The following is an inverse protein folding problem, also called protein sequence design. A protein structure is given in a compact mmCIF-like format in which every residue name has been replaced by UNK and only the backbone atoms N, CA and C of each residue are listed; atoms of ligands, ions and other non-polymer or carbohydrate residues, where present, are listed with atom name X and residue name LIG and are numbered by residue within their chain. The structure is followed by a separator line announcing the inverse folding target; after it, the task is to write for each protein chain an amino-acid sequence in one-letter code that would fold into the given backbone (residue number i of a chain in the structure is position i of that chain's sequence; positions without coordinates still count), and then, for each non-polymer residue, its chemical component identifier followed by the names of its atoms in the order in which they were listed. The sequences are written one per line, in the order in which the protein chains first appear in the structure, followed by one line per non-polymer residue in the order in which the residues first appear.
data_IF_988595405309
#
_entry.id   IF_988595405309
#
_cell.length_a   1.000
_cell.length_b   1.000
_cell.length_c   1.000
_cell.angle_alpha   90.00
_cell.angle_beta   90.00
_cell.angle_gamma   90.00
#
_symmetry.space_group_name_H-M   'P 1'
#
loop_
_entity.id
_entity.type
_entity.pdbx_description
1 polymer ?
#
# COMPACT_ATOMS: atom_id res chain seq x y z
N UNK A 1 30.54 18.72 33.12
CA UNK A 1 29.20 19.29 33.09
C UNK A 1 28.76 18.62 31.82
N UNK A 2 28.36 16.68 31.74
CA UNK A 2 28.19 16.39 30.72
C UNK A 2 26.72 15.95 30.83
N UNK A 3 26.36 16.29 29.35
CA UNK A 3 24.59 16.56 29.34
C UNK A 3 24.14 14.94 28.87
N UNK A 4 23.71 14.46 29.77
CA UNK A 4 22.99 13.06 29.55
C UNK A 4 21.53 13.34 28.76
N UNK A 5 21.26 13.42 27.73
CA UNK A 5 19.98 14.12 26.63
C UNK A 5 19.41 12.43 25.76
N UNK A 6 20.44 11.43 26.39
CA UNK A 6 19.56 9.98 25.26
C UNK A 6 19.43 9.06 26.34
N UNK A 7 19.24 9.20 27.28
CA UNK A 7 18.82 8.00 28.09
C UNK A 7 17.42 7.67 28.26
N UNK A 8 16.75 8.96 28.31
CA UNK A 8 15.03 9.07 28.54
C UNK A 8 14.55 8.28 27.19
N UNK A 9 14.87 7.74 25.96
CA UNK A 9 13.79 7.88 25.05
C UNK A 9 13.94 6.15 24.98
N UNK A 10 15.00 5.07 26.13
CA UNK A 10 14.81 4.19 25.39
C UNK A 10 13.76 3.16 26.45
N UNK A 11 12.74 3.71 27.02
CA UNK A 11 12.08 3.24 27.52
C UNK A 11 10.39 2.54 27.46
N UNK A 12 10.18 3.46 26.08
CA UNK A 12 8.99 3.32 25.48
C UNK A 12 9.41 2.31 24.37
N UNK A 13 9.88 1.02 24.48
CA UNK A 13 9.39 -0.30 23.93
C UNK A 13 8.36 -0.34 24.04
N UNK A 14 7.78 -0.12 22.82
CA UNK A 14 6.58 -0.31 21.80
C UNK A 14 6.61 -1.69 21.81
N UNK A 15 6.07 -2.30 22.45
CA UNK A 15 5.81 -4.01 22.71
C UNK A 15 5.31 -4.54 21.93
N UNK A 16 5.53 -5.56 21.32
CA UNK A 16 4.79 -5.85 19.61
C UNK A 16 3.34 -6.63 19.67
N UNK A 17 3.48 -6.60 21.03
CA UNK A 17 1.81 -6.18 21.71
C UNK A 17 1.31 -4.94 21.01
N UNK A 18 1.69 -4.33 21.61
CA UNK A 18 1.30 -2.92 21.38
C UNK A 18 1.25 -2.01 19.97
N UNK A 19 2.49 -2.57 18.81
CA UNK A 19 2.30 -2.29 17.55
C UNK A 19 1.44 -3.22 16.93
N UNK A 20 0.55 -4.12 17.09
CA UNK A 20 -0.48 -5.17 16.44
C UNK A 20 -1.28 -4.76 17.03
N UNK A 21 -1.67 -3.98 18.20
CA UNK A 21 -3.03 -3.30 19.39
C UNK A 21 -2.77 -1.96 18.01
N UNK A 22 -2.25 -1.15 18.05
CA UNK A 22 -2.03 -0.32 16.90
C UNK A 22 -2.75 -0.87 15.92
N UNK A 23 -1.89 -1.56 14.70
CA UNK A 23 -2.13 -2.25 13.83
C UNK A 23 -3.27 -2.10 13.53
N UNK A 24 -3.87 -3.56 14.91
CA UNK A 24 -5.67 -3.49 14.81
C UNK A 24 -6.48 -3.12 15.24
N UNK A 25 -6.19 -1.98 15.70
CA UNK A 25 -7.41 -0.71 16.16
C UNK A 25 -7.62 0.15 14.63
N UNK A 26 -6.39 0.21 13.57
CA UNK A 26 -6.32 0.77 12.28
C UNK A 26 -7.32 0.05 11.08
N UNK A 27 -7.39 -1.61 11.36
CA UNK A 27 -7.89 -2.56 10.53
C UNK A 27 -9.75 -2.49 11.39
N UNK A 28 -9.79 -2.53 12.85
CA UNK A 28 -10.74 -2.47 13.53
C UNK A 28 -11.41 -1.05 13.05
N UNK A 29 -11.08 0.26 13.20
CA UNK A 29 -11.52 1.36 12.35
C UNK A 29 -11.80 1.10 10.89
N UNK A 30 -11.03 0.97 10.33
CA UNK A 30 -11.82 0.59 8.55
C UNK A 30 -12.84 -0.49 8.38
N UNK A 31 -13.08 -1.57 9.90
CA UNK A 31 -13.91 -2.54 9.43
C UNK A 31 -15.32 -2.16 10.60
N UNK A 32 -15.12 -0.87 11.30
CA UNK A 32 -16.30 -0.57 11.96
C UNK A 32 -17.84 -0.47 11.34
N UNK A 33 -18.48 -1.83 12.07
CA UNK A 33 -19.63 -1.28 11.33
C UNK A 33 -20.89 -0.20 10.90
N UNK A 34 -21.84 -0.10 10.30
CA UNK A 34 -22.44 0.96 9.40
C UNK A 34 -23.07 1.81 10.37
N UNK A 35 -23.05 1.32 11.60
CA UNK A 35 -23.49 1.89 12.88
C UNK A 35 -22.72 2.99 13.45
N UNK A 36 -21.29 3.04 13.07
CA UNK A 36 -20.24 3.82 13.69
C UNK A 36 -20.49 5.24 12.53
N UNK A 37 -21.11 4.44 11.75
CA UNK A 37 -21.77 5.69 10.49
C UNK A 37 -22.57 6.91 11.10
N UNK A 38 -22.94 6.52 12.31
CA UNK A 38 -24.19 7.38 13.12
C UNK A 38 -23.65 8.71 13.35
N UNK A 39 -22.49 8.69 13.82
CA UNK A 39 -21.92 9.88 14.51
C UNK A 39 -21.84 11.00 13.29
N UNK A 40 -21.01 10.49 11.84
CA UNK A 40 -20.80 11.78 11.03
C UNK A 40 -20.72 11.63 9.51
N UNK A 41 -21.53 10.15 9.44
CA UNK A 41 -21.56 9.38 7.90
C UNK A 41 -20.62 8.96 7.22
N UNK A 42 -19.39 8.84 7.97
CA UNK A 42 -17.87 8.23 7.53
C UNK A 42 -17.83 6.82 7.46
N UNK A 43 -17.71 6.03 6.01
CA UNK A 43 -17.24 5.15 5.56
C UNK A 43 -15.25 4.62 5.48
N UNK A 44 -15.21 4.37 7.03
CA UNK A 44 -13.77 4.51 6.66
C UNK A 44 -13.14 2.88 5.90
N UNK A 45 -11.52 3.45 4.84
CA UNK A 45 -11.43 2.24 3.73
C UNK A 45 -10.05 2.64 4.33
N UNK A 46 -9.16 1.44 4.11
CA UNK A 46 -7.54 1.52 4.29
C UNK A 46 -7.21 0.95 3.02
N UNK A 47 -6.23 1.58 2.64
CA UNK A 47 -5.52 1.54 1.29
C UNK A 47 -3.76 1.24 1.85
N UNK A 48 -3.32 0.08 2.10
CA UNK A 48 -2.04 0.03 1.89
C UNK A 48 -1.16 -0.49 0.39
N UNK A 49 0.25 0.74 0.68
CA UNK A 49 0.54 0.75 -1.14
C UNK A 49 1.56 0.23 -0.77
N UNK A 50 2.89 -0.55 -0.96
CA UNK A 50 4.43 -1.27 -0.89
C UNK A 50 5.14 -0.07 -2.30
N UNK A 51 5.74 0.25 -1.75
CA UNK A 51 6.47 0.56 -2.92
C UNK A 51 7.57 -0.41 -3.12
N UNK A 52 7.83 -1.77 -3.49
CA UNK A 52 8.95 -2.70 -3.85
C UNK A 52 10.00 -2.23 -4.45
N UNK A 53 11.31 -3.00 -3.88
CA UNK A 53 12.27 -2.52 -4.38
C UNK A 53 13.45 -1.60 -3.42
N UNK A 54 12.75 -0.78 -2.52
CA UNK A 54 13.43 0.33 -1.80
C UNK A 54 13.46 1.44 -1.85
N UNK A 55 12.41 2.19 -2.19
CA UNK A 55 12.23 3.58 -2.83
C UNK A 55 13.01 4.63 -1.55
N UNK A 56 13.91 4.90 -1.97
CA UNK A 56 14.72 5.66 -1.58
C UNK A 56 14.09 7.36 -0.73
N UNK A 57 13.81 6.87 0.48
CA UNK A 57 13.12 7.88 1.35
C UNK A 57 13.83 9.96 1.87
N UNK A 58 15.19 9.57 1.42
CA UNK A 58 15.92 10.95 1.43
C UNK A 58 15.92 11.18 0.20
N UNK A 59 15.97 10.61 -1.36
CA UNK A 59 15.46 11.26 -2.66
C UNK A 59 13.72 12.30 -2.38
N UNK A 60 13.30 11.17 -1.51
CA UNK A 60 11.25 11.54 -1.90
C UNK A 60 11.67 12.38 -0.60
N UNK A 61 11.77 12.84 0.45
CA UNK A 61 11.83 13.45 1.47
C UNK A 61 12.82 13.82 2.26
N UNK A 62 13.29 14.93 1.37
CA UNK A 62 14.86 15.57 1.72
C UNK A 62 14.73 16.15 2.78
N UNK A 63 15.92 15.86 4.15
CA UNK A 63 16.23 16.52 4.88
C UNK A 63 17.33 17.82 5.03
N UNK A 64 16.60 18.65 3.56
CA UNK A 64 17.68 20.21 3.37
C UNK A 64 18.08 20.80 4.18
N UNK A 65 17.39 20.61 5.42
CA UNK A 65 17.97 21.75 6.62
C UNK A 65 19.25 20.78 7.60
N UNK A 66 19.07 19.77 6.97
CA UNK A 66 20.32 18.93 6.99
C UNK A 66 21.73 19.43 6.95
N UNK A 67 22.89 19.50 7.64
CA UNK A 67 24.39 20.55 7.03
C UNK A 67 24.80 19.95 6.44
N UNK A 68 24.80 18.26 5.98
CA UNK A 68 25.21 16.89 5.66
C UNK A 68 25.14 16.52 4.34
N UNK A 69 23.40 16.57 4.63
CA UNK A 69 22.50 16.12 3.34
C UNK A 69 23.21 16.16 2.27
N UNK A 70 22.96 17.69 1.68
CA UNK A 70 23.70 17.94 0.33
C UNK A 70 25.23 17.28 -0.13
N UNK A 71 26.15 17.28 0.83
CA UNK A 71 27.34 16.69 0.77
C UNK A 71 27.32 14.93 0.60
N UNK A 72 26.53 14.64 1.61
CA UNK A 72 26.43 12.83 1.67
C UNK A 72 25.26 12.40 0.37
N UNK A 73 24.48 13.23 -0.32
CA UNK A 73 23.71 12.80 -0.92
C UNK A 73 24.34 12.99 -2.68
N UNK A 74 25.31 14.29 -2.63
CA UNK A 74 26.10 14.50 -3.97
C UNK A 74 25.25 15.19 -5.21
N UNK A 75 25.33 14.72 -6.66
CA UNK A 75 24.68 15.25 -7.45
C UNK A 75 22.94 15.27 -7.49
N UNK A 76 22.53 13.91 -6.60
CA UNK A 76 20.89 13.76 -6.91
C UNK A 76 20.14 14.62 -5.95
N UNK A 77 21.31 15.34 -4.89
CA UNK A 77 21.00 16.20 -3.93
C UNK A 77 19.79 17.06 -3.90
N UNK A 78 18.29 17.52 -3.40
CA UNK A 78 17.27 18.09 -3.70
C UNK A 78 17.66 19.31 -2.56
N UNK A 79 17.59 20.36 -3.18
CA UNK A 79 17.63 21.66 -2.43
C UNK A 79 16.41 22.60 -2.36
N UNK A 80 16.58 23.71 -1.82
CA UNK A 80 15.42 24.77 -1.49
C UNK A 80 14.96 25.34 -2.20
N UNK A 81 16.08 26.20 -3.22
CA UNK A 81 15.78 26.95 -4.21
C UNK A 81 16.30 26.56 -5.94
N UNK A 82 16.02 26.95 -6.80
CA UNK A 82 16.85 26.81 -7.72
C UNK A 82 15.90 25.69 -8.75
N UNK A 83 16.79 25.02 -9.88
CA UNK A 83 16.29 23.98 -10.81
C UNK A 83 16.12 22.43 -10.39
N UNK A 84 16.64 22.26 -9.12
CA UNK A 84 16.40 20.79 -8.29
C UNK A 84 15.81 21.21 -6.81
N UNK A 85 14.61 23.03 -7.28
CA UNK A 85 14.11 22.81 -5.54
C UNK A 85 12.92 21.95 -5.56
N UNK A 86 12.83 21.22 -4.19
CA UNK A 86 11.41 20.70 -3.55
C UNK A 86 10.80 21.51 -2.74
N UNK A 87 9.88 20.95 -2.99
CA UNK A 87 8.45 21.22 -2.15
C UNK A 87 8.44 21.26 -0.51
N UNK A 88 8.93 22.59 -0.15
CA UNK A 88 8.82 22.53 1.11
C UNK A 88 7.77 22.21 1.87
N UNK A 89 7.75 21.21 3.07
CA UNK A 89 7.24 20.75 3.96
C UNK A 89 7.20 21.44 5.05
N UNK A 90 8.72 21.83 5.52
CA UNK A 90 8.71 22.82 7.44
C UNK A 90 9.84 23.02 6.91
N UNK A 91 10.64 23.78 7.89
CA UNK A 91 12.01 24.31 7.25
C UNK A 91 13.11 23.69 7.42
N UNK A 92 12.57 22.17 7.90
CA UNK A 92 13.77 21.01 7.32
C UNK A 92 13.27 20.37 6.42
N UNK A 93 12.21 19.82 6.43
CA UNK A 93 12.38 18.72 5.26
C UNK A 93 11.93 19.49 3.85
N UNK A 94 12.01 18.45 2.76
CA UNK A 94 11.70 19.03 1.06
C UNK A 94 11.08 17.82 0.49
N UNK A 95 9.72 18.04 0.13
CA UNK A 95 8.84 16.41 -0.71
C UNK A 95 9.83 16.67 -2.02
N UNK A 96 10.10 16.05 -2.65
CA UNK A 96 10.67 15.64 -4.54
C UNK A 96 9.40 16.64 -5.13
N UNK A 97 10.17 17.17 -6.44
CA UNK A 97 8.88 17.82 -6.87
C UNK A 97 8.25 17.28 -7.76
N UNK A 98 8.45 16.11 -8.20
CA UNK A 98 7.39 15.34 -8.78
C UNK A 98 6.22 14.53 -8.59
N UNK A 99 6.04 15.20 -7.05
CA UNK A 99 4.81 15.15 -5.98
C UNK A 99 4.06 16.11 -5.47
N UNK A 100 3.12 16.22 -6.73
CA UNK A 100 2.76 18.04 -6.67
C UNK A 100 1.43 17.37 -5.39
N UNK A 101 1.07 16.41 -5.91
CA UNK A 101 -0.41 16.30 -5.31
C UNK A 101 -0.50 16.28 -3.65
N UNK A 102 0.72 15.00 -3.51
CA UNK A 102 1.44 14.68 -1.71
C UNK A 102 1.32 16.05 -1.15
N UNK A 103 2.29 16.86 -2.20
CA UNK A 103 2.47 18.24 -1.81
C UNK A 103 1.40 19.44 -1.22
N UNK A 104 0.47 19.04 -2.07
CA UNK A 104 -1.14 19.71 -2.01
C UNK A 104 -1.62 18.81 -0.61
N UNK A 105 -1.80 17.50 -0.24
CA UNK A 105 -2.52 16.85 0.75
C UNK A 105 -1.95 17.38 1.74
N UNK A 106 -0.43 17.56 2.05
CA UNK A 106 0.40 17.50 3.25
C UNK A 106 -0.01 19.12 3.78
N UNK A 107 -0.08 19.86 3.15
CA UNK A 107 -0.51 21.72 2.74
C UNK A 107 -2.11 21.44 3.66
N UNK A 108 -3.01 21.19 2.98
CA UNK A 108 -4.27 20.78 3.47
C UNK A 108 -4.81 19.91 4.38
N UNK A 109 -3.50 19.54 5.18
CA UNK A 109 -3.74 18.57 6.24
C UNK A 109 -4.26 17.16 6.31
N UNK A 110 -3.86 16.35 5.18
CA UNK A 110 -4.47 15.21 5.17
C UNK A 110 -3.75 14.13 4.44
N UNK A 111 -1.92 14.59 4.41
CA UNK A 111 -0.59 13.62 4.01
C UNK A 111 -0.32 14.12 5.68
N UNK A 112 0.84 12.81 6.46
CA UNK A 112 1.65 13.11 7.01
C UNK A 112 2.80 12.09 5.91
N UNK A 113 4.26 12.91 6.39
CA UNK A 113 5.57 12.25 6.66
C UNK A 113 5.79 11.16 7.93
N UNK A 114 6.03 10.09 8.34
CA UNK A 114 7.00 9.57 9.07
C UNK A 114 8.88 9.32 9.17
N UNK A 115 9.61 9.76 8.72
CA UNK A 115 10.35 10.05 8.63
C UNK A 115 11.46 8.83 9.24
N UNK A 116 12.45 8.52 8.78
CA UNK A 116 13.56 7.57 9.43
C UNK A 116 12.83 6.22 10.39
N UNK A 117 11.97 5.55 9.58
CA UNK A 117 11.02 4.38 9.75
C UNK A 117 12.50 3.47 9.40
N UNK A 118 12.98 2.07 10.09
CA UNK A 118 13.56 1.21 9.88
C UNK A 118 13.09 0.05 10.27
N UNK A 119 12.63 -0.79 9.77
CA UNK A 119 12.78 -2.43 9.99
C UNK A 119 13.56 -3.18 10.59
N UNK A 120 13.40 -4.20 11.72
CA UNK A 120 14.68 -4.85 12.41
C UNK A 120 15.69 -5.44 11.33
N UNK A 121 15.06 -5.43 9.99
CA UNK A 121 16.06 -6.47 9.09
C UNK A 121 17.56 -5.57 8.81
N UNK A 122 18.45 -6.34 8.58
CA UNK A 122 19.97 -5.54 8.35
C UNK A 122 21.06 -5.82 7.60
N UNK A 123 20.44 -6.78 6.85
CA UNK A 123 20.87 -7.27 5.55
C UNK A 123 20.66 -6.58 4.37
N UNK A 124 21.28 -6.40 3.42
CA UNK A 124 20.97 -6.37 2.03
C UNK A 124 20.40 -6.46 0.96
N UNK A 125 19.11 -7.69 0.73
CA UNK A 125 18.22 -8.25 -0.01
C UNK A 125 16.80 -7.55 0.22
N UNK A 126 16.62 -6.89 -0.48
CA UNK A 126 15.37 -5.96 -1.05
C UNK A 126 14.22 -6.71 -0.76
N UNK A 127 14.57 -8.24 -1.53
CA UNK A 127 13.09 -9.49 -1.19
C UNK A 127 12.89 -9.68 0.23
N UNK A 128 13.82 -10.25 0.75
CA UNK A 128 13.81 -10.03 2.47
C UNK A 128 13.23 -9.15 3.27
N UNK A 129 13.96 -7.79 3.05
CA UNK A 129 13.35 -6.33 3.72
C UNK A 129 12.18 -6.48 3.51
N UNK A 130 11.37 -6.90 2.11
CA UNK A 130 9.92 -6.92 1.80
C UNK A 130 9.11 -7.75 2.29
N UNK A 131 9.97 -9.03 2.53
CA UNK A 131 9.04 -9.95 3.48
C UNK A 131 9.12 -9.49 4.58
N UNK A 132 10.01 -9.14 5.66
CA UNK A 132 9.54 -8.89 7.09
C UNK A 132 8.50 -7.47 6.65
N UNK A 133 8.55 -6.73 5.97
CA UNK A 133 7.80 -5.32 5.60
C UNK A 133 6.78 -5.58 5.86
N UNK A 134 6.27 -7.12 4.78
CA UNK A 134 4.90 -7.35 4.65
C UNK A 134 4.56 -8.53 5.68
N UNK A 135 5.72 -9.24 6.01
CA UNK A 135 4.68 -10.24 7.20
C UNK A 135 5.02 -9.62 8.35
N UNK A 136 5.41 -8.45 9.00
CA UNK A 136 5.45 -8.10 9.99
C UNK A 136 6.52 -9.13 10.77
N UNK A 137 7.28 -9.68 10.56
CA UNK A 137 8.32 -10.48 11.58
C UNK A 137 9.74 -10.11 11.74
N UNK A 138 10.15 -10.29 12.40
CA UNK A 138 11.39 -9.91 12.81
C UNK A 138 12.48 -10.75 11.92
N UNK A 139 12.23 -11.38 10.78
CA UNK A 139 13.20 -12.06 9.84
C UNK A 139 12.41 -12.83 8.34
N UNK A 140 12.88 -12.96 7.58
CA UNK A 140 12.13 -13.17 6.50
C UNK A 140 11.99 -14.70 6.54
N UNK A 141 11.01 -15.45 5.42
CA UNK A 141 10.29 -16.76 5.26
C UNK A 141 9.97 -17.87 6.62
N UNK A 142 9.60 -16.65 7.50
CA UNK A 142 8.91 -17.60 8.46
C UNK A 142 7.63 -17.62 8.32
N UNK A 143 7.33 -16.96 7.98
CA UNK A 143 5.75 -17.20 7.87
C UNK A 143 5.16 -16.81 6.44
N UNK A 144 3.71 -17.34 5.90
CA UNK A 144 3.30 -17.57 4.72
C UNK A 144 2.20 -16.76 4.47
N UNK A 145 1.82 -15.74 5.93
CA UNK A 145 1.25 -14.99 6.31
C UNK A 145 1.38 -13.52 6.48
N UNK A 146 1.14 -12.10 5.63
CA UNK A 146 0.54 -11.16 5.82
C UNK A 146 0.16 -10.81 7.28
N UNK A 147 0.66 -9.29 7.56
CA UNK A 147 0.55 -9.02 8.70
C UNK A 147 -1.11 -8.37 8.98
N UNK A 148 -1.99 -7.56 7.62
CA UNK A 148 -2.86 -6.93 7.04
C UNK A 148 -3.79 -8.44 7.41
N UNK A 149 -3.61 -9.55 6.58
CA UNK A 149 -4.82 -11.05 6.53
C UNK A 149 -4.75 -10.98 8.25
N UNK A 150 -3.67 -11.02 8.83
CA UNK A 150 -3.83 -11.30 10.36
C UNK A 150 -5.12 -10.67 11.26
N UNK A 151 -4.74 -9.73 10.61
CA UNK A 151 -5.67 -8.60 11.23
C UNK A 151 -6.72 -8.67 10.75
N UNK A 152 -7.26 -9.03 9.65
CA UNK A 152 -8.92 -9.36 9.16
C UNK A 152 -8.72 -10.15 9.35
N UNK A 153 -8.00 -11.51 10.06
CA UNK A 153 -9.05 -12.48 10.97
C UNK A 153 -9.22 -12.34 12.31
N UNK A 154 -8.52 -11.20 12.95
CA UNK A 154 -8.53 -10.71 14.32
C UNK A 154 -10.07 -9.55 14.57
N UNK A 155 -10.39 -9.54 13.23
CA UNK A 155 -11.78 -8.44 13.37
C UNK A 155 -13.18 -9.34 13.50
N UNK A 156 -13.58 -8.51 14.45
CA UNK A 156 -15.32 -9.38 14.71
C UNK A 156 -15.88 -9.80 13.32
N UNK A 157 -16.54 -11.04 13.26
CA UNK A 157 -16.86 -11.45 11.89
C UNK A 157 -18.66 -10.47 11.86
N UNK A 158 -18.17 -10.22 10.62
CA UNK A 158 -19.89 -9.71 10.77
C UNK A 158 -20.61 -9.47 9.09
N UNK A 159 -21.73 -9.22 9.01
CA UNK A 159 -22.20 -9.18 7.89
C UNK A 159 -21.37 -8.52 6.66
N UNK A 160 -20.62 -7.58 6.82
CA UNK A 160 -19.75 -6.77 6.10
C UNK A 160 -18.24 -6.75 6.62
N UNK A 161 -17.84 -8.16 6.58
CA UNK A 161 -16.35 -8.74 6.62
C UNK A 161 -16.10 -9.15 5.07
N UNK A 162 -16.55 -8.37 4.15
CA UNK A 162 -16.05 -8.18 3.12
C UNK A 162 -14.96 -9.01 2.63
N UNK A 163 -14.29 -9.66 1.72
CA UNK A 163 -12.50 -9.93 1.38
C UNK A 163 -12.24 -8.85 1.39
N UNK A 164 -10.65 -8.98 1.85
CA UNK A 164 -9.42 -7.59 1.16
C UNK A 164 -9.74 -7.89 -0.09
N UNK A 165 -8.94 -6.86 -0.81
CA UNK A 165 -8.92 -6.87 -1.81
C UNK A 165 -7.33 -6.40 -2.63
N UNK A 166 -6.24 -7.42 -3.18
CA UNK A 166 -5.40 -7.43 -3.55
C UNK A 166 -5.44 -6.50 -4.95
N UNK A 167 -4.86 -5.44 -5.47
CA UNK A 167 -4.62 -4.98 -6.33
C UNK A 167 -3.42 -4.78 -7.21
N UNK A 168 -3.40 -5.66 -8.06
CA UNK A 168 -2.23 -6.47 -8.88
C UNK A 168 -2.33 -7.36 -9.97
N UNK A 169 -1.61 -7.85 -10.68
CA UNK A 169 -1.26 -9.38 -11.08
C UNK A 169 -0.92 -10.36 -10.14
N UNK A 170 -0.54 -9.80 -8.96
CA UNK A 170 -0.51 -10.84 -8.04
C UNK A 170 -0.86 -10.48 -6.01
N UNK A 171 -1.20 -11.43 -5.50
CA UNK A 171 -1.79 -11.72 -4.29
C UNK A 171 -0.62 -10.70 -3.69
N UNK A 172 -0.10 -9.81 -2.83
CA UNK A 172 1.01 -9.25 -2.05
C UNK A 172 0.78 -9.99 -1.05
N UNK A 173 2.34 -10.30 -0.21
CA UNK A 173 2.40 -10.92 0.82
C UNK A 173 1.46 -10.81 2.18
N UNK A 174 1.80 -8.90 2.12
CA UNK A 174 0.67 -8.58 3.00
C UNK A 174 -0.75 -8.81 3.63
N UNK A 175 -1.37 -9.39 2.14
CA UNK A 175 -2.54 -9.99 2.36
C UNK A 175 -2.67 -11.53 2.36
N UNK A 176 -1.96 -12.15 1.86
CA UNK A 176 -1.77 -14.05 1.83
C UNK A 176 -2.09 -13.76 3.63
N UNK A 177 -2.75 -15.17 3.39
CA UNK A 177 -3.65 -15.77 4.86
C UNK A 177 -4.66 -16.53 4.53
N UNK A 178 -5.09 -16.70 5.95
CA UNK A 178 -6.48 -17.55 6.07
C UNK A 178 -8.04 -16.97 5.99
N UNK A 179 -7.53 -15.27 5.91
CA UNK A 179 -8.92 -14.38 6.02
C UNK A 179 -8.64 -14.29 4.15
N UNK A 180 -9.72 -14.29 4.01
CA UNK A 180 -10.70 -14.12 1.96
C UNK A 180 -10.13 -12.79 2.01
N UNK A 181 -9.12 -13.48 0.65
CA UNK A 181 -8.45 -12.11 -0.40
C UNK A 181 -9.34 -12.17 -1.68
N UNK A 182 -9.98 -11.30 -2.08
CA UNK A 182 -9.98 -11.04 -3.38
C UNK A 182 -8.73 -10.30 -4.29
N UNK A 183 -8.10 -10.56 -6.04
CA UNK A 183 -7.62 -10.14 -6.56
C UNK A 183 -8.03 -9.53 -7.98
N UNK A 184 -8.04 -8.28 -8.02
CA UNK A 184 -8.09 -7.83 -9.49
C UNK A 184 -7.13 -6.93 -9.83
N UNK A 185 -7.28 -6.97 -11.30
CA UNK A 185 -5.45 -6.19 -11.91
C UNK A 185 -6.16 -5.63 -13.16
N UNK A 186 -5.93 -4.42 -13.83
CA UNK A 186 -6.31 -4.27 -15.07
C UNK A 186 -6.17 -5.38 -16.19
N UNK A 187 -6.82 -5.61 -17.15
CA UNK A 187 -6.77 -7.25 -17.72
C UNK A 187 -6.41 -6.58 -19.13
N UNK A 188 -5.19 -6.94 -19.37
CA UNK A 188 -4.76 -7.17 -20.59
C UNK A 188 -4.67 -7.71 -21.91
N UNK A 189 -5.65 -9.04 -21.65
CA UNK A 189 -6.17 -9.82 -22.74
C UNK A 189 -7.42 -9.44 -22.95
N UNK A 190 -7.97 -9.88 -23.55
CA UNK A 190 -9.50 -10.65 -23.96
C UNK A 190 -10.02 -11.31 -23.28
N UNK A 191 -11.23 -10.66 -22.25
CA UNK A 191 -11.99 -11.33 -21.34
C UNK A 191 -12.96 -12.15 -22.01
N UNK A 192 -13.21 -13.22 -21.69
CA UNK A 192 -14.17 -14.65 -21.86
C UNK A 192 -15.50 -14.12 -22.24
N UNK A 193 -16.28 -14.26 -23.09
CA UNK A 193 -17.58 -13.79 -23.46
C UNK A 193 -17.95 -14.31 -22.29
N UNK A 194 -19.36 -13.74 -21.75
CA UNK A 194 -20.22 -14.05 -20.06
C UNK A 194 -20.59 -15.35 -20.57
N UNK A 195 -21.03 -15.87 -21.77
CA UNK A 195 -21.46 -17.25 -21.65
C UNK A 195 -20.76 -18.25 -20.98
N UNK A 196 -19.30 -17.93 -21.46
CA UNK A 196 -18.40 -18.64 -21.30
C UNK A 196 -18.36 -18.66 -19.89
N UNK A 197 -17.71 -17.44 -19.61
CA UNK A 197 -17.57 -17.35 -17.64
C UNK A 197 -18.11 -17.82 -16.86
N UNK A 198 -19.77 -18.03 -17.31
CA UNK A 198 -20.99 -18.27 -16.24
C UNK A 198 -20.73 -20.05 -16.47
N UNK A 199 -20.71 -20.67 -17.95
CA UNK A 199 -20.38 -22.01 -17.99
C UNK A 199 -19.22 -23.05 -16.89
N UNK A 200 -18.23 -21.88 -17.04
CA UNK A 200 -17.38 -22.36 -15.77
C UNK A 200 -17.43 -22.56 -14.44
N UNK A 201 -18.46 -21.14 -13.76
CA UNK A 201 -18.87 -21.06 -13.06
C UNK A 201 -19.72 -22.22 -11.90
N UNK A 202 -21.14 -22.40 -13.46
CA UNK A 202 -21.47 -23.92 -13.28
C UNK A 202 -21.32 -25.05 -12.94
N UNK A 203 -19.99 -25.23 -13.74
CA UNK A 203 -18.78 -26.38 -13.67
C UNK A 203 -18.24 -26.35 -12.14
N UNK A 204 -17.77 -25.34 -12.19
CA UNK A 204 -17.19 -25.52 -10.74
C UNK A 204 -17.85 -25.60 -9.62
N UNK A 205 -19.38 -25.09 -9.64
CA UNK A 205 -20.27 -25.45 -8.22
C UNK A 205 -20.40 -26.60 -8.35
N UNK A 206 -20.99 -27.75 -9.37
CA UNK A 206 -20.55 -29.02 -9.19
C UNK A 206 -19.29 -29.81 -8.40
N UNK A 207 -18.13 -29.38 -8.76
CA UNK A 207 -17.22 -30.12 -8.27
C UNK A 207 -16.12 -29.63 -7.33
N UNK A 208 -15.97 -27.77 -7.27
CA UNK A 208 -15.55 -27.33 -6.06
C UNK A 208 -16.21 -25.86 -6.29
N UNK A 209 -17.05 -25.75 -4.84
CA UNK A 209 -17.70 -24.75 -4.74
C UNK A 209 -17.36 -23.45 -4.12
N UNK A 210 -16.09 -23.80 -3.50
CA UNK A 210 -15.16 -22.68 -3.20
C UNK A 210 -14.46 -21.58 -4.12
N UNK A 211 -13.96 -22.54 -4.72
CA UNK A 211 -13.87 -22.28 -6.40
C UNK A 211 -14.50 -21.23 -7.18
N UNK A 212 -15.69 -21.67 -7.51
CA UNK A 212 -16.95 -21.49 -8.08
C UNK A 212 -17.32 -20.22 -7.50
N UNK A 213 -17.47 -19.59 -6.08
CA UNK A 213 -17.61 -18.60 -5.49
C UNK A 213 -16.48 -17.43 -5.49
N UNK A 214 -15.30 -17.84 -5.65
CA UNK A 214 -14.06 -17.34 -6.03
C UNK A 214 -14.12 -16.68 -7.63
N UNK A 215 -14.64 -16.90 -8.51
CA UNK A 215 -14.77 -16.88 -9.90
C UNK A 215 -15.90 -16.05 -9.68
N UNK A 216 -16.70 -16.14 -9.34
CA UNK A 216 -18.18 -15.64 -9.80
C UNK A 216 -17.69 -14.00 -8.58
N UNK A 217 -16.91 -14.29 -7.63
CA UNK A 217 -16.61 -13.03 -6.85
C UNK A 217 -15.41 -11.99 -7.94
N UNK A 218 -14.57 -12.32 -8.71
CA UNK A 218 -13.74 -11.87 -9.66
C UNK A 218 -14.34 -11.38 -10.93
N UNK A 219 -15.72 -12.10 -11.18
CA UNK A 219 -16.10 -11.80 -12.48
C UNK A 219 -17.46 -10.70 -11.98
N UNK A 220 -17.83 -10.37 -10.74
CA UNK A 220 -17.92 -9.15 -10.21
C UNK A 220 -17.52 -7.99 -10.17
N UNK A 221 -16.34 -8.10 -9.51
CA UNK A 221 -15.19 -7.02 -9.31
C UNK A 221 -14.62 -6.99 -10.85
N UNK A 222 -14.84 -7.67 -11.67
CA UNK A 222 -14.34 -7.16 -13.25
C UNK A 222 -15.28 -6.22 -13.71
N UNK A 223 -16.20 -6.39 -13.71
CA UNK A 223 -17.63 -6.01 -14.34
C UNK A 223 -18.32 -4.73 -13.38
N UNK A 224 -17.43 -4.30 -12.03
CA UNK A 224 -17.52 -3.38 -11.44
C UNK A 224 -16.47 -2.46 -11.70
N UNK A 225 -15.09 -3.05 -12.45
CA UNK A 225 -13.86 -2.42 -12.26
C UNK A 225 -14.19 -1.95 -14.10
N UNK A 226 -14.68 -2.47 -14.88
CA UNK A 226 -15.02 -2.24 -16.75
C UNK A 226 -15.25 -0.28 -16.69
N UNK A 227 -14.43 -0.32 -17.94
CA UNK A 227 -14.93 1.72 -18.41
C UNK A 227 -13.84 1.31 -19.13
N UNK A 228 -14.46 2.23 -20.65
CA UNK A 228 -12.97 2.53 -21.39
C UNK A 228 -12.09 2.90 -20.71
N UNK A 229 -11.79 3.73 -20.14
CA UNK A 229 -10.28 4.46 -19.30
C UNK A 229 -9.58 3.48 -18.61
N UNK A 230 -10.38 2.08 -18.00
CA UNK A 230 -9.49 1.12 -17.33
C UNK A 230 -9.11 0.44 -17.79
N UNK A 231 -8.78 0.41 -19.38
CA UNK A 231 -8.55 -0.34 -20.40
C UNK A 231 -6.85 -0.04 -20.32
N UNK A 232 -5.86 -1.49 -20.46
CA UNK A 232 -4.58 -0.53 -20.60
C UNK A 232 -4.31 -0.50 -22.27
N UNK A 233 -3.79 0.81 -22.40
CA UNK A 233 -3.05 0.81 -23.92
C UNK A 233 -2.21 0.29 -24.58
N UNK A 234 -1.80 -0.14 -25.57
CA UNK A 234 -0.79 -0.34 -26.44
C UNK A 234 0.90 0.65 -25.81
N UNK A 235 1.67 -0.37 -24.82
CA UNK A 235 2.92 0.75 -23.95
C UNK A 235 2.16 1.18 -22.70
N UNK A 236 1.08 0.73 -22.12
CA UNK A 236 1.14 1.39 -21.01
C UNK A 236 2.04 0.55 -20.00
N UNK A 237 3.09 1.31 -19.15
CA UNK A 237 4.29 0.73 -18.34
C UNK A 237 4.40 2.29 -17.76
N UNK A 238 5.16 1.47 -15.89
CA UNK A 238 5.93 2.36 -15.43
C UNK A 238 4.57 3.20 -14.84
N UNK A 239 4.84 4.39 -14.64
CA UNK A 239 3.73 5.30 -14.16
C UNK A 239 2.76 5.45 -14.72
N UNK A 240 2.21 4.94 -15.93
CA UNK A 240 1.15 4.93 -16.40
C UNK A 240 0.22 3.78 -16.43
N UNK A 241 0.83 2.27 -15.67
CA UNK A 241 0.26 1.14 -15.50
C UNK A 241 -0.22 1.29 -13.79
N UNK A 242 0.86 2.20 -12.88
CA UNK A 242 0.58 2.73 -11.63
C UNK A 242 -0.33 3.47 -11.71
N UNK A 243 -0.93 4.14 -12.26
CA UNK A 243 -2.14 5.26 -12.35
C UNK A 243 -3.62 4.49 -12.76
N UNK A 244 -3.31 3.46 -13.80
CA UNK A 244 -4.10 2.58 -14.11
C UNK A 244 -4.86 1.91 -13.26
N UNK A 245 -4.04 0.89 -12.36
CA UNK A 245 -4.04 -0.07 -10.99
C UNK A 245 -4.68 1.07 -9.88
N UNK A 246 -4.11 2.48 -9.59
CA UNK A 246 -4.84 2.97 -8.60
C UNK A 246 -5.88 3.75 -8.72
N UNK A 247 -6.41 3.78 -10.33
CA UNK A 247 -8.14 4.09 -10.56
C UNK A 247 -9.26 3.30 -10.29
N UNK A 248 -8.44 2.03 -10.40
CA UNK A 248 -9.23 0.78 -10.16
C UNK A 248 -9.27 0.64 -8.73
N UNK A 249 -8.15 0.79 -8.04
CA UNK A 249 -8.73 0.49 -6.53
C UNK A 249 -9.16 1.65 -6.32
N UNK A 250 -9.70 3.02 -6.69
CA UNK A 250 -10.68 4.20 -6.13
C UNK A 250 -11.85 4.08 -6.94
N UNK A 251 -12.16 2.90 -8.01
CA UNK A 251 -13.31 2.67 -8.25
C UNK A 251 -13.74 1.74 -7.72
N UNK A 252 -13.19 0.48 -7.46
CA UNK A 252 -13.50 -0.47 -6.86
C UNK A 252 -13.77 -0.37 -4.82
N UNK A 253 -12.73 0.25 -4.39
CA UNK A 253 -13.00 0.57 -2.93
C UNK A 253 -14.24 2.53 -3.03
N UNK A 254 -14.61 3.09 -3.53
CA UNK A 254 -15.64 3.85 -3.22
C UNK A 254 -17.41 3.23 -3.73
N UNK A 255 -16.99 2.38 -4.13
CA UNK A 255 -18.69 1.56 -4.37
C UNK A 255 -19.14 1.36 -2.47
N UNK A 256 -20.46 1.63 -2.52
CA UNK A 256 -21.08 1.50 -1.36
C UNK A 256 -20.57 -0.23 -0.82
N UNK A 257 -20.95 -1.01 -1.29
CA UNK A 257 -20.46 -2.60 -0.76
C UNK A 257 -19.38 -2.81 -1.59
N UNK A 258 -18.46 -1.66 -1.97
CA UNK A 258 -17.18 -2.20 -2.26
C UNK A 258 -15.91 -2.35 -0.95
N UNK A 259 -15.23 -3.28 -0.72
CA UNK A 259 -14.06 -3.56 -0.16
C UNK A 259 -13.61 -2.85 0.78
N UNK A 260 -13.68 -2.55 2.34
CA UNK A 260 -12.64 -1.53 2.91
C UNK A 260 -11.65 -1.62 3.32
N UNK A 261 -10.91 -2.30 2.70
CA UNK A 261 -9.66 -2.92 2.90
C UNK A 261 -8.92 -3.28 2.19
N UNK A 262 -7.83 -2.62 1.26
CA UNK A 262 -7.32 -3.13 -0.21
C UNK A 262 -5.50 -3.03 0.02
N UNK A 263 -4.69 -3.63 -0.59
CA UNK A 263 -3.21 -3.38 -0.80
C UNK A 263 -2.82 -3.56 -2.13
N UNK A 264 -2.14 -2.23 -2.72
CA UNK A 264 -1.22 -2.27 -3.77
C UNK A 264 0.29 -2.48 -3.50
N UNK A 265 0.94 -3.41 -4.36
CA UNK A 265 2.22 -3.51 -4.61
C UNK A 265 2.66 -3.12 -5.75
N UNK A 266 3.57 -2.16 -6.32
CA UNK A 266 4.20 -1.67 -6.82
C UNK A 266 5.93 -1.81 -7.14
N UNK A 267 6.27 -2.49 -8.32
CA UNK A 267 7.60 -2.61 -7.90
C UNK A 267 8.34 -1.85 -9.18
N UNK A 268 9.71 -1.83 -9.20
CA UNK A 268 10.43 -0.72 -9.54
C UNK A 268 11.16 -0.21 -9.41
N UNK A 269 11.31 -0.31 -7.83
CA UNK A 269 11.43 0.88 -6.85
C UNK A 269 13.21 0.57 -6.82
N UNK A 270 13.58 -0.32 -7.26
CA UNK A 270 15.22 -0.49 -6.99
C UNK A 270 16.01 -0.18 -7.94
N UNK A 271 16.73 1.11 -7.89
CA UNK A 271 17.28 2.18 -8.56
C UNK A 271 19.19 1.83 -7.80
N UNK A 272 19.25 0.68 -8.18
CA UNK A 272 20.87 0.28 -7.82
C UNK A 272 21.89 1.18 -8.86
N UNK A 273 21.22 1.83 -9.63
CA UNK A 273 21.92 2.40 -11.31
C UNK A 273 21.08 3.33 -11.72
N UNK A 274 21.18 4.45 -11.71
CA UNK A 274 20.59 5.26 -12.48
C UNK A 274 19.53 6.24 -11.79
N UNK A 275 19.63 6.45 -10.34
CA UNK A 275 18.95 7.14 -10.02
C UNK A 275 18.90 8.71 -10.06
N UNK A 276 17.69 9.05 -10.82
CA UNK A 276 17.68 10.13 -11.42
C UNK A 276 17.71 11.85 -10.67
N UNK A 277 17.84 11.17 -9.44
CA UNK A 277 17.43 13.00 -9.08
C UNK A 277 16.19 13.92 -9.32
N UNK A 278 16.09 15.13 -9.32
CA UNK A 278 15.01 16.11 -9.73
C UNK A 278 14.31 15.84 -11.08
N UNK A 279 15.04 15.43 -12.13
CA UNK A 279 14.55 15.28 -13.27
C UNK A 279 13.45 14.29 -13.80
#
# INVERSE_FOLDING_TARGET
MTMDCCENLASSATSRRSLLLGGASFAAWAYLPKFARAADGRDPRLVVVILRGALDGLATVAPIGDPDYAGLHGSIALTASGPKAASMLDSFFGLHPAMPEFSRMYRDNKAAVVHAVASPYRERSHFDGQDVLESGFAGPGRVQSGWLNRALEALPKGERVMSALAIGPTTPLVLRGAAPTVAWAPAALPQAADDTAMRLVDLYAQRDPALASALAQGLQLDKAAQGDDMKPKPGTNGAGAMRLVARGAAKLMSADDGPRIAALAFDGWDTHANEGGAT
#
